data_IF_149872414152
#
_entry.id   IF_149872414152
#
_cell.length_a   1.000
_cell.length_b   1.000
_cell.length_c   1.000
_cell.angle_alpha   90.00
_cell.angle_beta   90.00
_cell.angle_gamma   90.00
#
_symmetry.space_group_name_H-M   'P 1'
#
loop_
_entity.id
_entity.type
_entity.pdbx_description
1 polymer ?
#
# COMPACT_ATOMS: atom_id res chain seq x y z
N UNK A 1 7.68 1.71 -5.68
CA UNK A 1 6.02 0.81 -5.63
C UNK A 1 6.42 0.03 -4.95
N UNK A 2 5.60 -0.52 -3.98
CA UNK A 2 5.37 -1.89 -3.72
C UNK A 2 4.67 -2.65 -4.74
N UNK A 3 5.19 -4.07 -4.87
CA UNK A 3 5.11 -5.01 -5.80
C UNK A 3 3.29 -5.76 -5.02
N UNK A 4 3.00 -6.37 -6.10
CA UNK A 4 1.89 -6.94 -5.57
C UNK A 4 1.70 -8.21 -4.55
N UNK A 5 3.68 -9.04 -4.42
CA UNK A 5 3.79 -9.84 -3.82
C UNK A 5 4.05 -9.02 -2.50
N UNK A 6 4.45 -8.06 -2.16
CA UNK A 6 4.53 -7.57 -0.74
C UNK A 6 3.49 -6.76 -0.32
N UNK A 7 2.23 -6.75 -1.30
CA UNK A 7 0.83 -5.96 -0.55
C UNK A 7 0.11 -7.02 -0.09
N UNK A 8 -0.05 -8.06 -0.92
CA UNK A 8 -1.36 -9.05 -1.67
C UNK A 8 -1.22 -9.83 0.21
N UNK A 9 -2.23 -9.97 0.63
CA UNK A 9 -2.39 -10.82 1.83
C UNK A 9 -1.71 -10.20 3.53
N UNK A 10 -1.28 -9.37 3.32
CA UNK A 10 -0.55 -8.19 3.88
C UNK A 10 -0.89 -8.48 5.67
N UNK A 11 -2.67 -8.17 5.62
CA UNK A 11 -3.64 -8.41 6.56
C UNK A 11 -3.34 -9.28 7.78
N UNK A 12 -2.46 -10.33 6.58
CA UNK A 12 -2.98 -11.56 7.46
C UNK A 12 -1.00 -12.04 7.67
N UNK A 13 -0.27 -11.20 7.84
CA UNK A 13 1.42 -11.29 7.44
C UNK A 13 2.21 -11.07 8.31
N UNK A 14 2.60 -10.95 9.29
CA UNK A 14 3.30 -10.24 10.38
C UNK A 14 4.49 -10.04 9.37
N UNK A 15 5.57 -11.08 8.23
CA UNK A 15 6.29 -11.02 7.95
C UNK A 15 6.30 -9.83 6.96
N UNK A 16 5.22 -9.95 5.82
CA UNK A 16 5.04 -8.58 5.06
C UNK A 16 4.86 -7.78 6.01
N UNK A 17 4.46 -7.17 6.82
CA UNK A 17 4.06 -5.65 7.60
C UNK A 17 4.77 -5.54 7.89
N UNK A 18 6.15 -6.30 8.68
CA UNK A 18 7.70 -5.53 8.87
C UNK A 18 8.31 -5.19 8.11
N UNK A 19 8.17 -6.06 6.42
CA UNK A 19 8.98 -5.47 5.45
C UNK A 19 8.75 -4.50 4.77
N UNK A 20 7.05 -4.20 5.11
CA UNK A 20 6.54 -3.29 4.43
C UNK A 20 7.38 -1.80 5.47
N UNK A 21 6.95 -1.89 6.58
CA UNK A 21 7.28 -1.22 7.63
C UNK A 21 8.91 -0.27 7.52
N UNK A 22 9.88 -1.39 7.30
CA UNK A 22 11.26 -1.09 7.00
C UNK A 22 11.09 0.06 5.61
N UNK A 23 10.84 -0.73 4.74
CA UNK A 23 10.53 0.26 3.47
C UNK A 23 10.34 1.97 3.45
N UNK A 24 8.99 1.62 4.52
CA UNK A 24 8.45 3.00 4.75
C UNK A 24 9.19 3.74 5.48
N UNK A 25 10.01 3.11 6.54
CA UNK A 25 10.90 3.93 7.50
C UNK A 25 11.84 4.81 6.74
N UNK A 26 12.51 3.90 6.07
CA UNK A 26 13.75 4.27 5.11
C UNK A 26 13.71 5.30 3.98
N UNK A 27 12.33 5.56 3.24
CA UNK A 27 11.78 6.17 2.30
C UNK A 27 11.63 7.41 3.05
N UNK A 28 10.64 7.31 4.48
CA UNK A 28 11.02 8.69 5.35
C UNK A 28 11.96 9.64 5.31
N UNK A 29 13.20 8.04 5.42
CA UNK A 29 14.67 9.43 6.12
C UNK A 29 14.73 9.83 4.79
N UNK A 30 14.95 9.28 3.48
CA UNK A 30 15.06 10.05 1.94
C UNK A 30 14.26 11.05 1.52
N UNK A 31 13.29 11.54 2.29
CA UNK A 31 11.91 11.94 1.74
C UNK A 31 11.47 11.93 0.47
N UNK A 32 11.25 10.40 0.37
CA UNK A 32 10.77 8.97 -0.80
C UNK A 32 9.03 9.15 -0.49
N UNK A 33 8.25 9.05 -1.45
CA UNK A 33 6.55 8.28 -1.35
C UNK A 33 6.92 7.05 -1.56
N UNK A 34 6.12 6.30 -0.58
CA UNK A 34 5.85 4.84 -1.11
C UNK A 34 4.69 4.91 -1.48
N UNK A 35 3.89 4.16 -2.82
CA UNK A 35 2.75 3.56 -3.04
C UNK A 35 2.70 2.60 -3.08
N UNK A 36 1.55 2.05 -3.09
CA UNK A 36 1.15 0.30 -3.06
C UNK A 36 0.85 0.25 -4.36
N UNK A 37 0.99 -1.06 -4.74
CA UNK A 37 0.62 -1.51 -6.39
C UNK A 37 -0.67 -2.63 -6.13
N UNK A 38 -0.94 -2.63 -6.89
CA UNK A 38 -2.12 -4.32 -6.97
C UNK A 38 -2.81 -4.21 -5.39
N UNK A 39 -3.73 -3.16 -4.45
CA UNK A 39 -4.75 -3.06 -4.07
C UNK A 39 -5.85 -4.07 -4.35
N UNK A 40 -6.36 -5.11 -3.64
CA UNK A 40 -7.53 -6.02 -4.25
C UNK A 40 -8.48 -5.52 -2.78
N UNK A 41 -8.18 -5.61 -1.69
CA UNK A 41 -9.35 -5.59 -0.76
C UNK A 41 -8.98 -4.10 0.35
N UNK A 42 -10.31 -4.01 1.00
CA UNK A 42 -10.33 -3.07 1.92
C UNK A 42 -9.33 -3.42 3.23
N UNK A 43 -9.39 -4.72 3.52
CA UNK A 43 -8.68 -4.90 4.75
C UNK A 43 -6.79 -4.56 4.26
N UNK A 44 -6.34 -5.01 3.25
CA UNK A 44 -5.41 -4.39 2.53
C UNK A 44 -5.12 -2.86 2.53
N UNK A 45 -5.81 -2.33 2.35
CA UNK A 45 -5.80 -0.86 2.04
C UNK A 45 -5.44 -0.76 3.37
N UNK A 46 -6.10 -0.77 4.63
CA UNK A 46 -6.42 -0.25 5.56
C UNK A 46 -5.32 -0.71 6.53
N UNK A 47 -4.80 -1.40 6.23
CA UNK A 47 -3.86 -1.91 6.90
C UNK A 47 -2.46 -1.24 6.44
N UNK A 48 -2.34 -1.06 4.79
CA UNK A 48 -1.16 0.20 4.27
C UNK A 48 -1.40 1.22 4.91
N UNK A 49 -2.77 1.87 5.31
CA UNK A 49 -2.69 3.72 5.71
C UNK A 49 -2.04 3.16 6.57
N UNK A 50 -2.31 2.09 7.98
CA UNK A 50 -1.49 2.28 8.80
C UNK A 50 -0.17 2.78 9.27
N UNK A 51 -0.08 1.41 8.21
CA UNK A 51 1.85 1.46 8.08
C UNK A 51 2.34 2.58 7.74
N UNK A 52 1.36 3.42 6.81
CA UNK A 52 1.89 4.93 6.62
C UNK A 52 2.19 5.00 5.30
N UNK A 53 2.24 4.04 3.91
CA UNK A 53 2.43 4.44 2.76
C UNK A 53 1.34 5.80 2.26
N UNK A 54 1.95 6.24 1.35
CA UNK A 54 1.84 7.57 0.67
C UNK A 54 0.55 7.33 0.35
N UNK A 55 0.27 6.27 -0.68
CA UNK A 55 -0.86 6.06 -1.57
C UNK A 55 -1.43 4.55 -2.27
N UNK A 56 -2.13 4.23 -2.76
CA UNK A 56 -2.10 2.98 -3.23
C UNK A 56 -3.06 3.02 -4.81
N UNK A 57 -2.91 1.74 -5.84
CA UNK A 57 -3.62 1.77 -6.67
C UNK A 57 -3.88 0.14 -6.68
N UNK A 58 -4.82 -0.38 -7.75
CA UNK A 58 -5.33 -1.59 -8.14
C UNK A 58 -6.73 -1.96 -8.20
N UNK A 59 -6.96 -3.08 -8.57
CA UNK A 59 -8.28 -3.33 -8.79
C UNK A 59 -9.56 -3.19 -7.43
N UNK A 60 -8.98 -3.12 -6.65
CA UNK A 60 -9.98 -2.10 -5.31
C UNK A 60 -10.71 -0.86 -5.89
N UNK A 61 -9.89 0.29 -6.33
CA UNK A 61 -10.03 1.09 -6.64
C UNK A 61 -11.03 1.08 -7.69
N UNK A 62 -10.14 0.42 -8.98
CA UNK A 62 -10.88 0.38 -10.32
C UNK A 62 -12.82 0.35 -10.29
N UNK A 63 -13.01 -0.85 -9.07
CA UNK A 63 -14.23 -1.07 -8.71
C UNK A 63 -14.99 0.45 -8.04
N UNK A 64 -14.62 0.86 -7.34
CA UNK A 64 -15.24 1.55 -6.28
C UNK A 64 -14.97 2.94 -7.36
N UNK A 65 -14.71 3.60 -8.05
CA UNK A 65 -13.83 4.57 -8.70
C UNK A 65 -13.47 4.78 -10.02
N UNK A 66 -14.38 3.40 -11.23
CA UNK A 66 -13.64 3.68 -12.18
C UNK A 66 -12.84 4.67 -13.53
N UNK A 67 -12.75 5.64 -13.08
CA UNK A 67 -11.82 6.70 -13.68
C UNK A 67 -10.45 6.94 -12.42
N UNK A 68 -10.33 6.65 -11.28
CA UNK A 68 -9.55 6.45 -10.59
C UNK A 68 -8.50 5.58 -10.29
N UNK A 69 -7.14 5.69 -10.74
CA UNK A 69 -6.32 3.91 -10.67
C UNK A 69 -5.24 4.06 -9.74
N UNK A 70 -5.25 5.60 -9.00
CA UNK A 70 -4.06 5.54 -8.13
C UNK A 70 -5.29 6.35 -7.04
N UNK A 71 -4.92 6.53 -6.07
CA UNK A 71 -5.11 7.23 -4.57
C UNK A 71 -4.29 7.27 -3.95
N UNK A 72 -3.88 9.21 -3.57
CA UNK A 72 -3.00 9.02 -2.36
C UNK A 72 -4.25 9.30 -0.93
N UNK A 73 -3.29 9.11 -0.10
CA UNK A 73 -3.90 9.19 0.73
C UNK A 73 -3.54 10.36 2.06
N UNK A 74 -2.67 11.14 1.92
CA UNK A 74 -2.27 12.58 2.00
C UNK A 74 -1.98 13.45 1.49
#
# INVERSE_FOLDING_TARGET
NLAFELVHGIERSNSQQKYVRGIVHISRLLSLSVFALDVETPQELQLLKVIGISGAQGGYFSKLLPNYTQVAFH
#
